data_IF_099987287775
#
_entry.id   IF_099987287775
#
_cell.length_a   1.000
_cell.length_b   1.000
_cell.length_c   1.000
_cell.angle_alpha   90.00
_cell.angle_beta   90.00
_cell.angle_gamma   90.00
#
_symmetry.space_group_name_H-M   'P 1'
#
loop_
_entity.id
_entity.type
_entity.pdbx_description
1 polymer ?
#
# COMPACT_ATOMS: atom_id res chain seq x y z
N UNK A 1 -3.75 -8.40 -27.79
CA UNK A 1 -3.17 -7.22 -27.04
C UNK A 1 -3.69 -6.74 -25.94
N UNK A 2 -3.08 -7.27 -24.53
CA UNK A 2 -3.13 -6.49 -23.51
C UNK A 2 -2.10 -6.16 -22.61
N UNK A 3 -1.26 -5.30 -22.62
CA UNK A 3 0.17 -5.06 -21.65
C UNK A 3 -0.03 -5.45 -20.52
N UNK A 4 0.74 -6.23 -19.72
CA UNK A 4 1.41 -6.11 -17.95
C UNK A 4 0.33 -6.09 -17.02
N UNK A 5 0.61 -6.52 -16.05
CA UNK A 5 1.78 -7.03 -15.30
C UNK A 5 2.28 -8.45 -14.31
N UNK A 6 2.98 -9.62 -14.73
CA UNK A 6 3.50 -10.48 -14.70
C UNK A 6 4.72 -9.53 -13.97
N UNK A 7 5.15 -8.75 -12.97
CA UNK A 7 6.36 -8.38 -12.59
C UNK A 7 6.14 -8.46 -10.97
N UNK A 8 6.98 -9.71 -10.78
CA UNK A 8 7.52 -9.50 -9.25
C UNK A 8 6.88 -9.53 -7.71
N UNK A 9 5.70 -9.86 -7.77
CA UNK A 9 4.94 -9.48 -6.58
C UNK A 9 4.31 -11.05 -5.65
N UNK A 10 5.69 -11.67 -5.59
CA UNK A 10 5.47 -13.45 -4.90
C UNK A 10 5.74 -12.80 -3.85
N UNK A 11 6.59 -11.86 -3.24
CA UNK A 11 6.30 -11.68 -1.70
C UNK A 11 5.26 -10.90 -1.22
N UNK A 12 4.64 -9.81 -1.90
CA UNK A 12 3.14 -8.92 -1.83
C UNK A 12 1.98 -9.49 -1.67
N UNK A 13 1.49 -10.11 -0.18
CA UNK A 13 -0.36 -10.82 -0.57
C UNK A 13 -0.81 -9.72 -0.51
N UNK A 14 -2.21 -9.47 -1.38
CA UNK A 14 -3.26 -8.95 -1.51
C UNK A 14 -4.12 -9.31 -0.49
N UNK A 15 -4.05 -7.78 0.32
CA UNK A 15 -5.03 -7.59 1.86
C UNK A 15 -6.27 -6.83 1.61
N UNK A 16 -6.98 -6.68 2.37
CA UNK A 16 -8.44 -5.89 2.20
C UNK A 16 -7.87 -4.74 3.17
N UNK A 17 -8.54 -3.27 2.59
CA UNK A 17 -7.82 -2.56 3.52
C UNK A 17 -8.33 -2.13 4.88
N UNK A 18 -9.43 -3.42 5.18
CA UNK A 18 -9.89 -3.27 6.43
C UNK A 18 -8.90 -4.45 7.18
N UNK A 19 -8.48 -5.02 6.27
CA UNK A 19 -7.11 -6.03 7.52
C UNK A 19 -5.92 -4.62 7.74
N UNK A 20 -6.05 -3.61 7.52
CA UNK A 20 -4.70 -2.60 7.36
C UNK A 20 -5.06 -2.04 9.22
N UNK A 21 -4.21 -2.08 9.57
CA UNK A 21 -4.24 -1.38 11.22
C UNK A 21 -4.71 0.37 10.59
N UNK A 22 -5.64 0.72 11.60
CA UNK A 22 -6.15 1.63 11.67
C UNK A 22 -5.08 3.12 11.69
N UNK A 23 -3.67 2.85 12.21
CA UNK A 23 -2.36 3.49 12.75
C UNK A 23 -2.19 3.65 11.11
N UNK A 24 -2.04 2.34 10.03
CA UNK A 24 -1.59 2.74 8.90
C UNK A 24 -2.84 3.52 7.90
N UNK A 25 -4.24 2.94 7.90
CA UNK A 25 -4.95 3.96 7.34
C UNK A 25 -4.73 5.79 7.59
N UNK A 26 -4.80 6.07 8.90
CA UNK A 26 -4.92 7.14 9.22
C UNK A 26 -3.80 8.16 8.48
N UNK A 27 -2.22 6.99 8.91
CA UNK A 27 -0.97 7.61 9.14
C UNK A 27 -1.21 8.26 6.74
N UNK A 28 -1.43 7.38 6.56
CA UNK A 28 -1.34 7.41 4.88
C UNK A 28 -2.68 7.89 4.59
N UNK A 29 -3.95 8.20 5.08
CA UNK A 29 -5.06 9.27 4.99
C UNK A 29 -4.17 11.20 5.20
N UNK A 30 -3.58 11.18 6.48
CA UNK A 30 -3.13 11.78 6.81
C UNK A 30 -1.75 13.00 6.07
N UNK A 31 -1.09 11.67 5.43
CA UNK A 31 0.66 12.29 4.88
C UNK A 31 0.00 12.26 3.27
N UNK A 32 -0.61 11.54 2.73
CA UNK A 32 -0.73 11.47 1.20
C UNK A 32 -2.42 12.14 0.97
N UNK A 33 -3.73 12.43 1.77
CA UNK A 33 -4.71 13.00 1.75
C UNK A 33 -5.91 12.11 0.66
N UNK A 34 -5.19 11.14 0.15
CA UNK A 34 -6.28 9.83 -0.73
C UNK A 34 -6.45 9.17 0.16
N UNK A 35 -7.77 7.99 -0.86
CA UNK A 35 -8.17 7.01 -0.14
C UNK A 35 -6.97 5.53 -0.88
N UNK A 36 -7.00 4.76 -0.07
CA UNK A 36 -6.53 3.71 0.09
C UNK A 36 -7.53 2.58 -0.71
N UNK A 37 -7.07 2.14 -2.31
CA UNK A 37 -7.64 1.67 -3.24
C UNK A 37 -7.71 0.10 -3.03
N UNK A 38 -6.03 -0.18 -3.20
CA UNK A 38 -5.52 -1.82 -3.19
C UNK A 38 -4.46 -1.59 -1.73
N UNK A 39 -4.27 -2.73 -1.00
CA UNK A 39 -3.76 -2.94 -0.24
C UNK A 39 -3.02 -4.44 0.05
N UNK A 40 -1.46 -4.36 -0.27
CA UNK A 40 -1.04 -5.76 0.09
C UNK A 40 0.07 -6.05 1.41
N UNK A 41 0.67 -6.75 2.09
CA UNK A 41 1.46 -7.13 2.83
C UNK A 41 2.45 -7.82 2.53
N UNK A 42 3.44 -7.89 2.82
CA UNK A 42 5.09 -8.46 2.61
C UNK A 42 5.68 -8.53 4.03
N UNK A 43 6.42 -9.71 4.23
CA UNK A 43 7.44 -9.66 5.57
C UNK A 43 8.80 -10.18 5.02
N UNK A 44 9.34 -8.44 5.43
CA UNK A 44 11.10 -8.61 4.80
C UNK A 44 11.70 -8.67 6.11
N UNK A 45 13.48 -8.71 5.82
CA UNK A 45 13.99 -9.07 6.66
C UNK A 45 13.87 -7.78 7.89
N UNK A 46 13.35 -6.55 7.78
CA UNK A 46 13.09 -5.12 8.56
C UNK A 46 11.82 -5.63 9.30
N UNK A 47 10.84 -6.32 8.64
CA UNK A 47 9.50 -6.63 9.72
C UNK A 47 8.37 -6.62 8.23
N UNK A 48 7.27 -6.18 8.60
CA UNK A 48 5.99 -6.14 7.60
C UNK A 48 5.78 -4.83 7.22
N UNK A 49 5.68 -4.96 5.91
CA UNK A 49 5.85 -3.78 5.00
C UNK A 49 4.40 -4.19 4.32
N UNK A 50 3.76 -2.94 4.18
CA UNK A 50 2.47 -2.75 3.83
C UNK A 50 2.60 -2.04 2.44
N UNK A 51 2.36 -2.32 0.98
CA UNK A 51 2.08 -1.83 0.07
C UNK A 51 0.88 -1.30 -0.40
N UNK A 52 0.72 -0.12 -0.54
CA UNK A 52 -0.51 0.69 -0.79
C UNK A 52 -0.88 1.64 -2.40
N UNK A 53 -1.88 0.69 -2.50
CA UNK A 53 -2.17 2.21 -3.99
C UNK A 53 -2.94 2.80 -3.38
N UNK A 54 -2.73 4.15 -3.69
CA UNK A 54 -3.54 4.81 -3.13
C UNK A 54 -4.41 5.60 -4.55
N UNK A 55 -5.50 5.82 -4.55
CA UNK A 55 -6.67 6.56 -5.50
C UNK A 55 -7.29 7.99 -5.23
N UNK A 56 -7.28 9.03 -5.73
CA UNK A 56 -7.98 10.16 -5.54
C UNK A 56 -8.48 10.65 -7.23
N UNK A 57 -9.29 11.54 -6.96
CA UNK A 57 -9.58 12.90 -8.31
C UNK A 57 -8.66 12.84 -8.79
N UNK A 58 -7.84 13.39 -8.41
CA UNK A 58 -6.58 13.82 -9.23
C UNK A 58 -5.41 13.17 -9.12
N UNK A 59 -5.06 12.00 -8.86
CA UNK A 59 -4.28 10.92 -9.16
C UNK A 59 -4.69 10.09 -8.80
N UNK A 60 -4.39 9.05 -9.85
CA UNK A 60 -4.57 7.59 -10.15
C UNK A 60 -3.39 6.64 -9.86
N UNK A 61 -3.38 5.65 -9.15
CA UNK A 61 -2.57 4.73 -8.73
C UNK A 61 -1.00 5.37 -8.12
N UNK A 62 -0.95 6.33 -7.23
CA UNK A 62 0.02 6.57 -6.81
C UNK A 62 0.50 4.90 -5.51
N UNK A 63 1.35 4.66 -5.85
CA UNK A 63 2.01 3.62 -4.51
C UNK A 63 2.78 3.71 -3.79
N UNK A 64 2.47 3.64 -2.50
CA UNK A 64 3.16 3.95 -1.07
C UNK A 64 3.46 2.73 -0.49
N UNK A 65 4.88 2.47 0.07
CA UNK A 65 5.18 1.42 1.04
C UNK A 65 5.11 2.14 2.41
N UNK A 66 4.73 1.43 3.37
CA UNK A 66 4.63 1.81 4.74
C UNK A 66 4.76 0.56 5.71
N UNK A 67 5.35 0.69 6.86
CA UNK A 67 5.21 0.10 7.52
C UNK A 67 4.12 -0.40 8.95
N UNK A 68 4.48 -1.24 9.71
CA UNK A 68 3.31 -1.39 10.64
C UNK A 68 3.18 -0.31 11.56
N UNK A 69 3.94 0.70 11.09
CA UNK A 69 3.15 1.87 12.20
C UNK A 69 3.12 3.14 10.88
N UNK A 70 2.68 2.66 9.83
CA UNK A 70 2.47 3.42 9.02
C UNK A 70 3.15 4.45 8.63
N UNK A 71 4.31 4.55 8.95
CA UNK A 71 5.68 5.07 8.20
C UNK A 71 5.81 4.93 7.31
N UNK A 72 6.35 6.13 6.39
CA UNK A 72 6.53 5.90 4.89
C UNK A 72 7.95 5.30 4.38
N UNK A 73 7.92 4.29 4.19
CA UNK A 73 10.18 3.47 3.51
C UNK A 73 9.78 4.26 2.43
N UNK A 74 10.23 5.62 2.60
CA UNK A 74 11.06 6.25 1.36
C UNK A 74 12.77 5.82 1.35
#
# INVERSE_FOLDING_TARGET
METTQETFYDDFIEIETTDLPQTVVTAVSEAFGTCVKEAYVSMTEEGLIYKLVLTSEEVEGTVVYVNEKGEPLM
#
